data_IF_419961352358
#
_entry.id   IF_419961352358
#
_cell.length_a   1.000
_cell.length_b   1.000
_cell.length_c   1.000
_cell.angle_alpha   90.00
_cell.angle_beta   90.00
_cell.angle_gamma   90.00
#
_symmetry.space_group_name_H-M   'P 1'
#
loop_
_entity.id
_entity.type
_entity.pdbx_description
1 polymer ?
#
# COMPACT_ATOMS: atom_id res chain seq x y z
N UNK A 1 -14.90 -9.18 -6.45
CA UNK A 1 -14.19 -7.80 -5.67
C UNK A 1 -13.80 -7.75 -4.87
N UNK A 2 -14.33 -8.51 -3.66
CA UNK A 2 -13.81 -9.28 -2.21
C UNK A 2 -12.10 -8.88 -2.34
N UNK A 3 -11.52 -9.65 -2.96
CA UNK A 3 -9.60 -10.16 -3.13
C UNK A 3 -9.57 -8.49 -3.41
N UNK A 4 -9.69 -7.19 -4.11
CA UNK A 4 -9.31 -6.12 -4.23
C UNK A 4 -9.61 -4.78 -3.27
N UNK A 5 -10.65 -5.49 -2.61
CA UNK A 5 -11.28 -4.49 -1.41
C UNK A 5 -10.01 -5.29 0.04
N UNK A 6 -9.83 -6.84 -0.16
CA UNK A 6 -8.81 -7.75 0.71
C UNK A 6 -7.22 -6.64 0.41
N UNK A 7 -6.90 -6.60 -0.45
CA UNK A 7 -5.56 -5.92 -0.56
C UNK A 7 -5.48 -4.41 -0.93
N UNK A 8 -6.13 -3.72 -0.46
CA UNK A 8 -6.29 -2.28 -0.18
C UNK A 8 -6.34 -2.42 1.06
N UNK A 9 -6.89 -3.14 2.03
CA UNK A 9 -6.92 -3.22 3.45
C UNK A 9 -5.74 -3.93 3.91
N UNK A 10 -4.93 -4.19 3.14
CA UNK A 10 -3.29 -5.22 3.40
C UNK A 10 -2.74 -4.13 3.09
N UNK A 11 -2.93 -2.81 1.97
CA UNK A 11 -2.07 -1.95 2.23
C UNK A 11 -2.15 -0.84 2.90
N UNK A 12 -3.28 -0.48 3.36
CA UNK A 12 -3.73 0.47 5.08
C UNK A 12 -2.73 0.08 5.81
N UNK A 13 -2.90 -1.20 6.17
CA UNK A 13 -2.52 -1.80 7.59
C UNK A 13 -0.59 -1.84 7.10
N UNK A 14 -0.34 -2.37 6.20
CA UNK A 14 1.40 -2.00 6.25
C UNK A 14 1.36 -0.52 5.93
N UNK A 15 0.91 0.26 5.27
CA UNK A 15 1.30 1.95 5.76
C UNK A 15 1.26 2.61 6.73
N UNK A 16 0.30 2.50 7.82
CA UNK A 16 0.03 2.27 9.41
C UNK A 16 1.37 2.01 10.10
N UNK A 17 1.95 0.74 9.52
CA UNK A 17 2.89 -0.04 10.28
C UNK A 17 4.08 0.94 10.03
N UNK A 18 4.66 0.77 8.67
CA UNK A 18 5.73 1.95 8.14
C UNK A 18 5.26 3.32 8.59
N UNK A 19 4.49 4.11 9.01
CA UNK A 19 4.60 5.07 9.19
C UNK A 19 4.98 5.21 10.92
N UNK A 20 4.51 3.97 11.61
CA UNK A 20 4.49 3.73 12.84
C UNK A 20 6.31 4.09 13.17
N UNK A 21 7.02 2.96 12.08
CA UNK A 21 8.28 2.83 12.48
C UNK A 21 9.15 3.45 11.67
N UNK A 22 8.68 4.72 10.81
CA UNK A 22 9.13 6.13 10.65
C UNK A 22 9.28 6.81 12.14
N UNK A 23 8.40 7.23 12.39
CA UNK A 23 7.88 7.81 13.42
C UNK A 23 9.04 7.11 14.64
N UNK A 24 8.91 6.02 15.04
CA UNK A 24 9.96 5.64 16.11
C UNK A 24 11.32 6.06 16.00
N UNK A 25 11.63 5.95 14.57
CA UNK A 25 13.18 6.11 13.59
C UNK A 25 13.52 7.84 13.98
N UNK A 26 12.50 8.36 13.48
CA UNK A 26 12.21 10.20 13.96
C UNK A 26 12.67 10.43 15.27
N UNK A 27 12.07 9.52 16.32
CA UNK A 27 12.35 9.79 17.38
C UNK A 27 13.75 9.43 17.87
N UNK A 28 14.60 8.56 17.57
CA UNK A 28 15.44 8.30 17.82
C UNK A 28 16.18 7.93 16.51
N UNK A 29 17.07 9.08 15.76
CA UNK A 29 17.44 8.94 14.79
C UNK A 29 19.26 8.11 14.64
N UNK A 30 19.39 7.39 13.87
CA UNK A 30 20.81 6.24 14.19
C UNK A 30 21.01 5.52 14.77
N UNK A 31 19.32 4.57 15.30
CA UNK A 31 19.16 3.53 15.86
C UNK A 31 18.99 2.88 15.36
N UNK A 32 19.83 1.54 14.75
CA UNK A 32 19.93 0.27 13.75
C UNK A 32 18.81 -0.51 13.67
N UNK A 33 18.20 -0.48 14.79
CA UNK A 33 17.31 -1.68 15.29
C UNK A 33 15.59 -0.74 14.65
N UNK A 34 15.39 0.24 14.58
CA UNK A 34 14.57 1.26 14.02
C UNK A 34 15.17 1.75 12.75
N UNK A 35 15.52 1.86 12.34
CA UNK A 35 16.14 1.59 10.56
C UNK A 35 16.09 0.22 10.24
N UNK A 36 16.33 -0.91 10.70
CA UNK A 36 15.83 -2.36 10.44
C UNK A 36 14.70 -2.49 10.26
N UNK A 37 13.81 -1.97 10.88
CA UNK A 37 12.23 -2.46 11.71
C UNK A 37 11.69 -0.98 10.63
N UNK A 38 12.23 -0.31 9.85
CA UNK A 38 11.27 0.84 9.14
C UNK A 38 11.37 0.13 7.55
N UNK A 39 13.20 0.01 7.40
CA UNK A 39 12.91 -0.45 6.01
C UNK A 39 12.27 -2.05 5.51
N UNK A 40 12.01 -2.21 6.57
CA UNK A 40 11.40 -3.89 6.59
C UNK A 40 10.33 -3.41 6.22
N UNK A 41 9.31 -2.37 7.05
CA UNK A 41 8.14 -1.84 7.18
C UNK A 41 7.64 -1.46 5.59
N UNK A 42 8.57 -0.49 5.52
CA UNK A 42 8.36 0.34 3.96
C UNK A 42 8.64 -0.66 2.79
N UNK A 43 9.40 -1.32 2.65
CA UNK A 43 9.54 -2.81 1.55
C UNK A 43 8.45 -3.35 1.63
N UNK A 44 7.76 -4.07 2.74
CA UNK A 44 6.20 -4.53 2.92
C UNK A 44 5.25 -3.49 2.33
N UNK A 45 5.29 -2.09 2.61
CA UNK A 45 4.06 -1.36 2.32
C UNK A 45 4.52 -1.06 0.42
N UNK A 46 5.24 -1.47 -0.24
CA UNK A 46 5.96 -1.03 -1.33
C UNK A 46 5.29 -2.52 -2.48
N UNK A 47 5.81 -3.44 -1.60
CA UNK A 47 5.21 -5.10 -1.82
C UNK A 47 3.49 -4.96 -2.26
N UNK A 48 2.75 -4.19 -1.28
CA UNK A 48 1.92 -4.37 -1.08
C UNK A 48 0.48 -3.63 -2.15
N UNK A 49 1.24 -2.41 -2.21
CA UNK A 49 1.25 -1.00 -3.21
C UNK A 49 0.92 -2.27 -4.66
N UNK A 50 2.39 -2.53 -4.98
CA UNK A 50 2.81 -3.22 -6.20
C UNK A 50 1.58 -4.46 -6.39
N UNK A 51 1.35 -5.10 -5.58
CA UNK A 51 0.76 -6.17 -6.02
C UNK A 51 -1.15 -5.89 -5.97
N UNK A 52 -1.68 -4.75 -5.26
CA UNK A 52 -2.75 -3.70 -5.60
C UNK A 52 -2.85 -3.56 -6.93
N UNK A 53 -1.43 -3.12 -7.67
CA UNK A 53 -1.78 -2.29 -8.55
C UNK A 53 -1.59 -3.46 -9.73
N UNK A 54 -0.94 -4.53 -9.94
CA UNK A 54 -0.65 -5.48 -10.36
C UNK A 54 -1.99 -5.90 -10.20
N UNK A 55 -2.91 -6.59 -9.75
CA UNK A 55 -4.37 -6.84 -9.39
C UNK A 55 -5.37 -5.97 -10.15
N UNK A 56 -5.13 -4.60 -10.32
CA UNK A 56 -6.34 -4.13 -11.08
C UNK A 56 -6.06 -4.09 -12.49
N UNK A 57 -4.24 -4.14 -12.83
CA UNK A 57 -4.16 -3.92 -13.76
C UNK A 57 -4.58 -5.54 -14.74
N UNK A 58 -4.45 -7.01 -14.02
CA UNK A 58 -5.33 -7.84 -14.02
C UNK A 58 -6.77 -8.23 -14.24
N UNK A 59 -7.51 -7.07 -13.43
CA UNK A 59 -9.07 -7.73 -13.11
C UNK A 59 -9.98 -6.69 -14.01
N UNK A 60 -9.16 -5.88 -14.78
CA UNK A 60 -9.41 -5.19 -16.09
C UNK A 60 -9.07 -5.71 -17.24
N UNK A 61 -8.73 -6.69 -17.11
CA UNK A 61 -7.56 -7.32 -18.26
C UNK A 61 -6.89 -5.94 -19.27
N UNK A 62 -6.31 -5.49 -18.64
CA UNK A 62 -5.29 -4.44 -18.72
C UNK A 62 -5.78 -3.30 -19.42
N UNK A 63 -6.87 -2.78 -19.43
CA UNK A 63 -7.80 -1.66 -19.95
C UNK A 63 -7.66 -0.19 -18.69
N UNK A 64 -7.06 -0.76 -17.57
CA UNK A 64 -6.38 0.15 -16.72
C UNK A 64 -5.13 -0.35 -16.66
N UNK A 65 -3.92 0.54 -16.88
CA UNK A 65 -2.32 0.34 -17.38
C UNK A 65 -1.78 0.01 -15.70
N UNK A 66 -0.70 0.02 -15.48
CA UNK A 66 -0.06 0.29 -14.34
C UNK A 66 -0.01 1.49 -13.67
N UNK A 67 0.63 1.98 -14.32
CA UNK A 67 0.76 3.83 -14.18
C UNK A 67 -0.83 4.04 -13.92
N UNK A 68 -1.92 4.23 -14.38
CA UNK A 68 -3.24 4.42 -13.96
C UNK A 68 -3.30 3.87 -13.24
N UNK A 69 -3.37 2.23 -12.60
CA UNK A 69 -3.45 1.57 -11.39
C UNK A 69 -2.85 2.33 -10.25
N UNK A 70 -1.64 2.36 -10.69
CA UNK A 70 -0.70 3.44 -9.37
C UNK A 70 -1.66 4.38 -8.67
N UNK A 71 -1.51 5.40 -9.89
CA UNK A 71 -2.02 6.95 -9.90
C UNK A 71 -3.33 6.63 -9.14
N UNK A 72 -4.21 5.45 -9.44
CA UNK A 72 -5.76 5.57 -8.92
C UNK A 72 -5.56 4.90 -7.23
N UNK A 73 -4.34 4.21 -7.35
CA UNK A 73 -4.71 3.47 -5.31
C UNK A 73 -4.03 4.92 -4.78
N UNK A 74 -3.02 6.03 -5.58
CA UNK A 74 -2.27 7.18 -5.08
C UNK A 74 -3.27 8.29 -4.51
N UNK A 75 -4.33 8.56 -5.53
CA UNK A 75 -5.60 9.56 -5.13
C UNK A 75 -6.61 9.58 -5.67
N UNK A 76 -7.06 8.13 -5.48
CA UNK A 76 -9.01 7.93 -5.35
C UNK A 76 -8.74 6.54 -4.55
N UNK A 77 -8.07 5.99 -3.48
CA UNK A 77 -7.60 4.84 -2.67
C UNK A 77 -9.29 4.87 -2.18
N UNK A 78 -9.62 6.26 -1.35
CA UNK A 78 -11.15 5.96 -0.76
C UNK A 78 -12.48 6.05 -1.55
N UNK A 79 -12.20 6.60 -2.64
CA UNK A 79 -13.20 6.19 -3.89
C UNK A 79 -13.47 4.71 -4.11
N UNK A 80 -12.42 4.19 -4.51
CA UNK A 80 -12.02 3.09 -4.49
C UNK A 80 -12.79 2.02 -3.62
N UNK A 81 -12.44 2.04 -2.37
CA UNK A 81 -12.79 1.16 -1.53
C UNK A 81 -14.01 1.48 -1.33
N UNK A 82 -15.32 2.61 -1.09
CA UNK A 82 -16.34 2.94 -1.21
C UNK A 82 -17.49 2.23 -2.14
N UNK A 83 -16.38 2.14 -3.40
CA UNK A 83 -17.21 1.53 -4.52
C UNK A 83 -17.25 -0.29 -4.41
N UNK A 84 -16.46 -0.56 -3.40
CA UNK A 84 -16.15 -1.79 -3.55
C UNK A 84 -16.63 -2.56 -2.34
N UNK A 85 -17.25 -1.78 -1.19
CA UNK A 85 -18.16 -2.21 0.14
C UNK A 85 -19.50 -1.94 -0.34
N UNK A 86 -19.89 -0.84 -1.48
CA UNK A 86 -21.42 -0.77 -1.78
C UNK A 86 -21.86 -2.53 -2.55
#
# INVERSE_FOLDING_TARGET
MKILLEKLEKLERAEELANRAEADYISEPENEEFEKIFDRAYQNEFAAYDDLAKYIVQITSGEIDEKAARKLIHTKRNELKSLLQA
#
